data_IF_352370451849
#
_entry.id   IF_352370451849
#
_cell.length_a   1.000
_cell.length_b   1.000
_cell.length_c   1.000
_cell.angle_alpha   90.00
_cell.angle_beta   90.00
_cell.angle_gamma   90.00
#
_symmetry.space_group_name_H-M   'P 1'
#
loop_
_entity.id
_entity.type
_entity.pdbx_description
1 polymer ?
#
# COMPACT_ATOMS: atom_id res chain seq x y z
N UNK A 1 -30.83 1.63 -0.48
CA UNK A 1 -29.19 0.69 -0.05
C UNK A 1 -28.75 1.88 1.16
N UNK A 2 -28.77 1.57 2.43
CA UNK A 2 -28.55 2.26 3.61
C UNK A 2 -27.52 3.20 3.40
N UNK A 3 -26.31 2.81 2.87
CA UNK A 3 -24.66 3.58 2.68
C UNK A 3 -24.52 4.96 1.69
N UNK A 4 -25.83 4.66 0.19
CA UNK A 4 -25.50 6.12 -0.12
C UNK A 4 -26.76 6.22 -0.16
N UNK A 5 -27.98 6.10 0.90
CA UNK A 5 -29.16 7.02 0.61
C UNK A 5 -30.42 6.66 -0.37
N UNK A 6 -29.93 6.18 -1.11
CA UNK A 6 -30.34 5.35 -2.33
C UNK A 6 -31.92 4.46 -1.84
N UNK A 7 -33.19 5.72 -2.59
CA UNK A 7 -34.42 4.52 -2.58
C UNK A 7 -34.35 3.16 -3.92
N UNK A 8 -35.14 2.52 -4.03
CA UNK A 8 -35.33 1.86 -5.13
C UNK A 8 -35.66 2.57 -6.45
N UNK A 9 -36.88 3.55 -6.68
CA UNK A 9 -36.62 4.33 -7.68
C UNK A 9 -35.29 5.29 -8.01
N UNK A 10 -34.12 5.61 -6.85
CA UNK A 10 -33.06 6.19 -7.39
C UNK A 10 -32.27 5.55 -8.98
N UNK A 11 -31.80 6.66 -9.74
CA UNK A 11 -30.62 5.47 -10.76
C UNK A 11 -29.66 5.51 -10.09
N UNK A 12 -28.98 4.24 -10.07
CA UNK A 12 -27.57 3.61 -9.34
C UNK A 12 -27.16 3.73 -10.83
N UNK A 13 -25.32 4.21 -11.21
CA UNK A 13 -24.44 4.14 -11.97
C UNK A 13 -24.48 2.77 -12.33
N UNK A 14 -24.56 2.43 -13.26
CA UNK A 14 -23.69 1.49 -14.19
C UNK A 14 -22.34 1.43 -14.14
N UNK A 15 -22.12 -0.05 -14.12
CA UNK A 15 -20.55 -0.61 -14.46
C UNK A 15 -19.95 1.00 -15.56
N UNK A 16 -20.38 0.75 -16.38
CA UNK A 16 -19.74 1.49 -17.42
C UNK A 16 -19.17 3.15 -16.97
N UNK A 17 -20.87 3.78 -16.37
CA UNK A 17 -20.34 5.11 -15.89
C UNK A 17 -19.33 5.42 -14.63
N UNK A 18 -19.12 4.17 -13.88
CA UNK A 18 -18.26 4.40 -13.15
C UNK A 18 -16.60 3.79 -13.51
N UNK A 19 -17.05 3.34 -14.27
CA UNK A 19 -15.52 2.73 -15.19
C UNK A 19 -14.84 4.54 -16.02
N UNK A 20 -16.04 5.08 -16.87
CA UNK A 20 -15.39 6.41 -17.29
C UNK A 20 -15.44 7.45 -16.63
N UNK A 21 -15.94 7.48 -15.10
CA UNK A 21 -15.70 7.94 -13.96
C UNK A 21 -14.11 8.43 -13.46
N UNK A 22 -13.83 6.94 -13.41
CA UNK A 22 -12.45 6.79 -12.60
C UNK A 22 -11.31 7.33 -13.96
N UNK A 23 -11.62 7.04 -15.28
CA UNK A 23 -10.77 7.69 -16.32
C UNK A 23 -10.65 8.79 -16.48
N UNK A 24 -12.27 9.65 -15.89
CA UNK A 24 -11.66 11.28 -16.11
C UNK A 24 -10.87 11.57 -14.69
N UNK A 25 -10.92 11.12 -13.68
CA UNK A 25 -10.03 11.53 -12.83
C UNK A 25 -8.63 11.10 -12.85
N UNK A 26 -8.46 9.97 -13.53
CA UNK A 26 -6.99 9.64 -14.27
C UNK A 26 -6.38 10.60 -15.00
N UNK A 27 -7.48 11.06 -16.14
CA UNK A 27 -6.79 11.41 -17.29
C UNK A 27 -6.49 12.97 -16.26
N UNK A 28 -7.34 13.81 -15.66
CA UNK A 28 -7.47 15.20 -14.91
C UNK A 28 -5.89 15.25 -13.55
N UNK A 29 -5.70 13.79 -13.05
CA UNK A 29 -4.27 14.12 -12.16
C UNK A 29 -5.14 14.07 -10.86
N UNK A 30 -6.46 13.89 -10.81
CA UNK A 30 -6.72 15.04 -9.33
C UNK A 30 -6.92 14.03 -8.19
N UNK A 31 -6.78 12.81 -8.52
CA UNK A 31 -7.02 11.61 -7.21
C UNK A 31 -6.10 12.07 -6.12
N UNK A 32 -4.52 12.34 -6.06
CA UNK A 32 -4.02 13.31 -4.78
C UNK A 32 -4.67 13.86 -4.08
N UNK A 33 -5.21 14.95 -4.94
CA UNK A 33 -5.66 16.32 -4.33
C UNK A 33 -7.03 16.21 -3.43
N UNK A 34 -7.81 15.23 -4.18
CA UNK A 34 -9.24 14.67 -3.44
C UNK A 34 -9.00 13.24 -2.14
N UNK A 35 -7.59 12.87 -1.89
CA UNK A 35 -7.26 12.37 -1.44
C UNK A 35 -6.41 12.65 -0.10
N UNK A 36 -5.72 14.11 -0.16
CA UNK A 36 -5.38 15.35 0.78
C UNK A 36 -6.46 16.27 1.38
N UNK A 37 -7.72 16.64 0.56
CA UNK A 37 -8.80 17.42 0.62
C UNK A 37 -9.64 15.97 1.71
N UNK A 38 -10.06 15.12 1.43
CA UNK A 38 -10.25 14.46 2.52
C UNK A 38 -9.95 13.93 3.91
N UNK A 39 -8.56 14.08 3.55
CA UNK A 39 -7.39 13.87 4.80
C UNK A 39 -7.55 15.69 5.63
N UNK A 40 -7.54 16.21 4.81
CA UNK A 40 -8.04 17.86 5.55
C UNK A 40 -9.36 17.82 6.66
N UNK A 41 -10.43 17.44 5.35
CA UNK A 41 -11.77 17.08 6.51
C UNK A 41 -11.82 16.54 7.63
N UNK A 42 -11.17 15.42 7.26
CA UNK A 42 -10.96 14.75 8.84
C UNK A 42 -10.21 15.02 10.03
N UNK A 43 -9.02 16.39 9.72
CA UNK A 43 -8.14 16.92 10.31
C UNK A 43 -9.29 17.65 10.69
N UNK A 44 -10.17 18.46 10.12
CA UNK A 44 -11.17 19.77 10.24
C UNK A 44 -12.41 18.94 11.78
N UNK A 45 -12.17 17.39 11.77
CA UNK A 45 -13.35 16.68 12.34
C UNK A 45 -12.76 16.36 13.68
N UNK A 46 -11.54 16.60 14.13
CA UNK A 46 -10.74 16.67 14.96
C UNK A 46 -10.00 15.15 14.55
N UNK A 47 -10.02 13.98 14.36
CA UNK A 47 -8.98 13.13 13.55
C UNK A 47 -8.26 13.11 13.66
N UNK A 48 -7.25 14.08 14.34
CA UNK A 48 -5.84 14.19 13.97
C UNK A 48 -4.33 13.33 14.41
N UNK A 49 -3.54 13.23 13.36
CA UNK A 49 -2.84 11.87 13.66
C UNK A 49 -1.68 12.42 14.49
N UNK A 50 -1.82 12.57 15.90
CA UNK A 50 -1.04 12.83 16.83
C UNK A 50 0.31 11.80 17.65
N UNK A 51 -0.88 10.52 17.35
CA UNK A 51 -0.01 9.01 18.72
C UNK A 51 0.91 8.44 17.98
N UNK A 52 1.48 9.19 16.43
CA UNK A 52 2.86 7.98 15.63
C UNK A 52 1.87 7.67 14.27
N UNK A 53 2.68 6.93 13.55
CA UNK A 53 2.66 7.09 12.67
C UNK A 53 3.09 5.09 12.28
N UNK A 54 1.97 4.57 10.92
CA UNK A 54 2.66 3.15 11.16
C UNK A 54 2.40 3.23 9.58
N UNK A 55 3.95 2.71 9.28
CA UNK A 55 4.30 2.57 7.58
C UNK A 55 4.43 1.63 7.22
N UNK A 56 3.51 0.74 5.61
CA UNK A 56 4.11 -0.67 5.21
C UNK A 56 3.69 -0.28 3.74
N UNK A 57 3.87 -1.52 3.35
CA UNK A 57 3.48 -1.58 2.03
C UNK A 57 3.17 -3.36 1.47
N UNK A 58 1.82 -3.02 0.82
CA UNK A 58 1.66 -4.48 0.48
C UNK A 58 1.39 -4.50 -1.05
N UNK A 59 0.90 -5.78 -1.71
CA UNK A 59 1.49 -6.35 -3.09
C UNK A 59 0.01 -6.36 -3.56
N UNK A 60 -0.33 -5.18 -4.59
CA UNK A 60 -1.69 -5.80 -5.49
C UNK A 60 -1.63 -6.13 -6.66
N UNK A 61 -2.03 -7.60 -6.53
CA UNK A 61 -1.88 -7.99 -7.87
C UNK A 61 -2.82 -7.41 -9.10
N UNK A 62 -1.37 -7.94 -10.54
CA UNK A 62 -2.44 -7.57 -11.89
C UNK A 62 -2.19 -8.63 -12.97
N UNK A 63 -3.17 -8.64 -13.75
CA UNK A 63 -2.88 -9.92 -14.54
C UNK A 63 -1.44 -10.15 -15.34
N UNK A 64 -1.63 -11.56 -15.00
CA UNK A 64 0.16 -11.67 -15.11
C UNK A 64 0.29 -11.72 -16.59
N UNK A 65 1.29 -11.32 -17.15
CA UNK A 65 1.76 -11.04 -18.52
C UNK A 65 2.98 -12.53 -18.62
N UNK A 66 2.73 -12.64 -20.32
CA UNK A 66 3.92 -13.35 -20.68
C UNK A 66 4.77 -12.41 -21.52
N UNK A 67 5.41 -12.17 -21.34
CA UNK A 67 7.02 -11.81 -22.44
C UNK A 67 8.40 -12.41 -22.12
N UNK A 68 8.74 -12.17 -23.79
CA UNK A 68 9.70 -12.96 -23.49
C UNK A 68 11.13 -11.88 -23.21
N UNK A 69 12.43 -12.88 -23.14
CA UNK A 69 13.38 -11.97 -22.60
C UNK A 69 14.21 -10.95 -23.02
N UNK A 70 13.39 -10.70 -24.34
CA UNK A 70 14.02 -9.63 -24.69
C UNK A 70 13.12 -8.72 -25.12
N UNK A 71 12.04 -9.08 -24.80
CA UNK A 71 10.53 -8.11 -24.21
C UNK A 71 10.56 -6.88 -23.05
N UNK A 72 11.29 -8.38 -22.02
CA UNK A 72 11.39 -7.75 -20.49
C UNK A 72 12.67 -6.83 -20.20
N UNK A 73 13.78 -7.48 -21.29
CA UNK A 73 14.87 -6.62 -21.23
C UNK A 73 14.50 -5.04 -21.87
N UNK A 74 13.91 -4.74 -23.13
CA UNK A 74 13.36 -3.58 -23.52
C UNK A 74 12.93 -3.00 -22.76
N UNK A 75 11.50 -3.37 -21.97
CA UNK A 75 10.80 -2.86 -20.85
C UNK A 75 11.52 -2.25 -19.64
N UNK A 76 12.97 -2.93 -18.93
CA UNK A 76 13.69 -2.48 -18.17
C UNK A 76 15.03 -1.39 -18.48
N UNK A 77 15.09 -1.42 -19.77
CA UNK A 77 16.00 -0.38 -20.58
C UNK A 77 14.78 1.03 -20.69
N UNK A 78 13.29 1.11 -20.34
CA UNK A 78 11.92 1.66 -20.57
C UNK A 78 11.60 2.06 -22.20
N UNK A 79 12.13 1.01 -23.03
CA UNK A 79 12.26 0.93 -24.16
C UNK A 79 10.49 0.49 -24.42
N UNK A 80 9.78 0.68 -25.46
CA UNK A 80 8.82 -0.13 -26.15
C UNK A 80 9.19 -1.76 -26.97
N UNK A 81 9.00 -2.59 -26.66
CA UNK A 81 9.58 -3.54 -27.82
C UNK A 81 9.11 -3.22 -28.83
N UNK A 82 10.05 -3.99 -30.19
CA UNK A 82 9.70 -2.68 -31.36
C UNK A 82 8.36 -3.65 -32.36
N UNK A 83 8.12 -5.40 -32.03
CA UNK A 83 7.12 -5.98 -31.88
C UNK A 83 5.93 -5.36 -31.31
N UNK A 84 5.39 -4.98 -30.29
CA UNK A 84 4.61 -4.28 -29.70
C UNK A 84 4.04 -3.47 -30.85
N UNK A 85 5.05 -2.18 -31.31
CA UNK A 85 4.93 -1.16 -31.91
C UNK A 85 4.29 -1.12 -33.28
N UNK A 86 4.54 -2.44 -33.87
CA UNK A 86 4.21 -2.86 -34.97
C UNK A 86 3.01 -3.42 -34.92
N UNK A 87 2.55 -3.93 -33.51
CA UNK A 87 1.16 -4.02 -33.18
C UNK A 87 0.29 -3.58 -32.15
N UNK A 88 -0.68 -2.32 -32.64
CA UNK A 88 -1.21 -1.12 -31.26
C UNK A 88 -2.40 -2.21 -30.63
N UNK A 89 -2.77 -3.14 -31.16
CA UNK A 89 -3.54 -4.08 -30.02
C UNK A 89 -3.49 -4.53 -28.91
N UNK A 90 -1.85 -5.58 -29.56
CA UNK A 90 -1.21 -6.37 -28.34
C UNK A 90 -0.59 -4.56 -27.62
N UNK A 91 0.00 -3.69 -27.93
CA UNK A 91 0.39 -2.85 -26.92
C UNK A 91 -0.28 -2.50 -26.47
N UNK A 92 -1.66 -1.93 -26.68
CA UNK A 92 -2.94 -1.60 -26.34
C UNK A 92 -3.06 -2.75 -24.72
N UNK A 93 -2.79 -3.68 -24.90
CA UNK A 93 -3.31 -4.79 -23.72
C UNK A 93 -1.68 -5.23 -23.20
N UNK A 94 -0.81 -4.61 -22.65
CA UNK A 94 0.50 -4.88 -22.37
C UNK A 94 1.12 -3.58 -21.20
N UNK A 95 1.02 -4.33 -19.87
CA UNK A 95 1.02 -3.23 -18.75
C UNK A 95 2.55 -3.51 -18.63
N UNK A 96 3.07 -1.83 -19.19
CA UNK A 96 4.47 -1.89 -19.18
C UNK A 96 5.00 -1.23 -17.76
N UNK A 97 4.09 -0.66 -16.46
CA UNK A 97 4.83 -0.16 -15.63
C UNK A 97 4.37 -1.54 -14.76
N UNK A 98 3.51 -2.84 -14.50
CA UNK A 98 3.27 -3.59 -13.51
C UNK A 98 5.05 -4.40 -13.75
N UNK A 99 5.65 -4.54 -12.30
CA UNK A 99 6.49 -5.71 -12.25
C UNK A 99 6.12 -6.78 -11.41
N UNK A 100 7.52 -8.21 -11.86
CA UNK A 100 7.17 -9.12 -11.12
C UNK A 100 7.96 -8.66 -9.88
N UNK A 101 7.40 -9.58 -8.51
CA UNK A 101 8.13 -9.70 -6.97
C UNK A 101 7.81 -10.87 -6.47
N UNK A 102 8.31 -11.12 -5.56
CA UNK A 102 8.44 -11.88 -5.07
C UNK A 102 7.89 -12.20 -3.17
N UNK A 103 6.53 -12.33 -2.87
CA UNK A 103 6.16 -12.55 -1.77
C UNK A 103 6.48 -14.00 -0.94
N UNK A 104 7.19 -13.55 0.04
CA UNK A 104 7.88 -14.84 1.28
C UNK A 104 6.30 -15.05 1.87
N UNK A 105 6.31 -15.87 1.89
CA UNK A 105 4.60 -16.77 2.96
C UNK A 105 5.37 -17.63 3.96
N UNK A 106 5.14 -18.07 5.09
CA UNK A 106 5.53 -18.81 6.14
C UNK A 106 4.66 -20.07 6.24
N UNK A 107 4.98 -21.22 5.64
CA UNK A 107 4.20 -22.44 5.61
C UNK A 107 4.45 -22.59 6.65
N UNK A 108 3.84 -24.02 7.83
CA UNK A 108 3.84 -24.77 9.26
C UNK A 108 4.14 -25.87 8.35
N UNK A 109 5.10 -26.90 8.07
CA UNK A 109 4.99 -28.39 7.74
C UNK A 109 5.18 -29.17 9.39
N UNK A 110 4.67 -29.85 9.32
CA UNK A 110 5.03 -30.87 10.45
C UNK A 110 6.22 -31.57 10.01
N UNK A 111 6.65 -31.75 11.07
CA UNK A 111 8.18 -32.34 10.86
C UNK A 111 7.65 -34.12 11.88
N UNK A 112 9.00 -34.92 10.91
CA UNK A 112 8.39 -36.15 11.36
C UNK A 112 9.04 -36.57 13.11
N UNK A 113 9.61 -35.15 13.48
CA UNK A 113 9.24 -35.30 15.09
C UNK A 113 8.20 -34.94 16.25
N UNK A 114 7.20 -34.80 15.18
CA UNK A 114 5.83 -34.03 15.37
C UNK A 114 6.16 -32.39 15.54
N UNK A 115 7.34 -31.41 15.76
CA UNK A 115 7.69 -30.27 15.69
C UNK A 115 7.10 -29.71 14.40
N UNK A 116 6.52 -28.17 14.48
CA UNK A 116 5.83 -27.40 13.19
C UNK A 116 7.25 -27.16 12.95
N UNK A 117 7.68 -27.16 11.69
CA UNK A 117 9.07 -26.19 11.13
C UNK A 117 8.26 -25.01 10.51
N UNK A 118 8.92 -23.89 10.34
CA UNK A 118 8.45 -22.74 9.90
C UNK A 118 9.23 -23.36 8.01
N UNK A 119 8.72 -23.58 7.47
CA UNK A 119 8.79 -22.84 5.53
C UNK A 119 8.58 -22.03 4.85
N UNK A 120 9.67 -21.25 4.81
CA UNK A 120 9.43 -20.08 3.49
C UNK A 120 9.14 -20.12 2.21
N UNK A 121 8.01 -19.52 1.43
CA UNK A 121 7.48 -20.23 0.21
C UNK A 121 7.52 -18.93 -0.51
N UNK A 122 8.63 -18.60 -1.34
CA UNK A 122 8.32 -17.64 -2.35
C UNK A 122 7.28 -17.98 -3.17
N UNK A 123 6.65 -16.97 -3.52
CA UNK A 123 5.26 -16.99 -4.57
C UNK A 123 5.78 -15.63 -5.36
N UNK A 124 5.58 -15.86 -6.87
CA UNK A 124 6.10 -14.49 -7.26
C UNK A 124 4.38 -14.05 -7.92
N UNK A 125 4.15 -12.52 -7.58
CA UNK A 125 3.34 -11.87 -7.91
C UNK A 125 3.68 -10.83 -8.45
N UNK A 126 2.81 -10.46 -9.79
CA UNK A 126 3.07 -9.51 -10.62
C UNK A 126 1.93 -8.50 -10.59
N UNK A 127 2.29 -7.26 -10.72
CA UNK A 127 1.72 -6.16 -9.91
C UNK A 127 2.26 -4.97 -9.87
N UNK A 128 1.77 -4.23 -8.70
CA UNK A 128 2.36 -2.92 -8.16
C UNK A 128 2.04 -2.99 -6.01
N UNK A 129 2.50 -2.09 -5.94
CA UNK A 129 2.48 -1.99 -4.46
C UNK A 129 1.75 -0.53 -4.13
N UNK A 130 0.83 -0.86 -3.22
CA UNK A 130 0.57 0.35 -2.17
C UNK A 130 1.55 0.73 -0.79
N UNK A 131 1.97 1.18 -0.82
CA UNK A 131 2.54 2.05 0.07
C UNK A 131 1.78 2.76 1.16
N UNK A 132 1.56 2.78 2.34
CA UNK A 132 0.75 3.84 2.89
C UNK A 132 1.40 3.99 4.39
N UNK A 133 1.04 5.06 4.98
CA UNK A 133 1.44 5.99 6.34
C UNK A 133 -0.20 5.61 7.21
N UNK A 134 0.04 4.92 8.28
CA UNK A 134 -1.36 5.59 8.57
C UNK A 134 -1.43 6.01 10.25
N UNK A 135 -2.46 6.72 10.67
CA UNK A 135 -2.36 7.13 11.95
C UNK A 135 -1.98 5.78 13.07
N UNK A 136 -1.44 5.93 14.06
CA UNK A 136 -1.88 4.65 15.39
C UNK A 136 -2.91 5.05 16.26
N UNK A 137 -3.44 5.90 16.02
CA UNK A 137 -5.16 6.13 16.88
C UNK A 137 -5.94 5.58 16.24
N UNK A 138 -6.67 6.08 14.94
CA UNK A 138 -7.55 6.28 14.26
C UNK A 138 -7.79 5.02 13.10
N UNK A 139 -6.36 4.47 13.25
CA UNK A 139 -5.83 4.03 11.64
C UNK A 139 -6.31 4.35 10.43
N UNK A 140 -6.21 5.51 10.14
CA UNK A 140 -6.72 6.65 9.07
C UNK A 140 -5.43 6.14 8.39
N UNK A 141 -5.79 6.31 6.80
CA UNK A 141 -4.44 6.19 6.11
C UNK A 141 -4.25 7.85 5.86
N UNK A 142 -3.08 8.48 6.08
CA UNK A 142 -2.93 10.09 6.01
C UNK A 142 -1.78 10.49 4.63
N UNK A 143 -1.64 9.50 4.28
CA UNK A 143 -0.39 9.21 2.94
C UNK A 143 -0.09 7.92 1.97
N UNK A 144 0.17 8.03 0.64
CA UNK A 144 0.06 6.57 -0.04
C UNK A 144 1.01 7.08 -0.73
N UNK A 145 1.50 6.20 -1.86
CA UNK A 145 2.37 6.25 -2.74
C UNK A 145 1.95 4.95 -4.06
N UNK A 146 2.15 4.79 -4.52
CA UNK A 146 2.00 3.71 -5.57
C UNK A 146 3.29 3.46 -6.46
N UNK A 147 3.58 2.79 -6.43
CA UNK A 147 4.77 2.21 -7.57
C UNK A 147 4.61 0.54 -8.20
N UNK A 148 5.87 0.31 -9.08
CA UNK A 148 5.42 -0.93 -9.38
C UNK A 148 5.89 -2.51 -8.49
N UNK A 149 5.85 -3.30 -9.01
CA UNK A 149 6.15 -4.69 -8.02
C UNK A 149 7.08 -4.68 -7.46
N UNK A 150 8.14 -3.89 -8.06
CA UNK A 150 9.43 -4.47 -7.64
C UNK A 150 10.15 -3.05 -6.94
N UNK A 151 9.78 -2.32 -7.22
CA UNK A 151 10.25 -1.14 -6.33
C UNK A 151 10.84 -1.48 -4.58
N UNK A 152 11.71 -0.95 -4.19
CA UNK A 152 12.23 -0.81 -2.69
C UNK A 152 11.01 -0.17 -1.79
N UNK A 153 10.56 -0.76 -1.00
CA UNK A 153 9.78 -0.57 -0.07
C UNK A 153 10.21 0.89 0.55
N UNK A 154 11.31 0.25 1.10
CA UNK A 154 12.51 1.49 2.03
C UNK A 154 12.32 3.11 1.65
N UNK A 155 12.44 3.11 0.11
CA UNK A 155 12.62 4.57 -0.73
C UNK A 155 11.29 5.28 -0.22
N UNK A 156 9.67 4.16 -0.13
CA UNK A 156 8.95 5.38 -0.18
C UNK A 156 8.35 6.05 1.34
N UNK A 157 9.53 6.15 2.39
CA UNK A 157 8.99 6.76 3.51
C UNK A 157 8.81 7.82 3.57
N UNK A 158 9.35 8.64 2.75
CA UNK A 158 8.52 10.07 2.57
C UNK A 158 7.96 10.45 1.90
N UNK A 159 7.76 9.59 1.08
CA UNK A 159 6.23 10.07 0.08
C UNK A 159 5.07 9.78 0.88
N UNK A 160 5.15 8.60 1.86
CA UNK A 160 3.63 8.04 2.33
C UNK A 160 3.52 8.84 4.26
N UNK A 161 4.64 9.65 4.68
CA UNK A 161 4.95 10.37 5.72
C UNK A 161 4.00 11.66 6.09
N UNK A 162 2.71 11.36 7.22
CA UNK A 162 2.10 12.69 7.18
C UNK A 162 2.86 13.84 7.15
N UNK A 163 2.63 14.33 7.40
CA UNK A 163 2.45 16.25 7.66
C UNK A 163 2.03 16.35 8.85
N UNK A 164 2.43 15.81 10.32
CA UNK A 164 2.10 16.10 11.31
C UNK A 164 3.41 15.96 12.37
N UNK A 165 3.21 16.31 13.60
CA UNK A 165 4.06 16.07 14.76
C UNK A 165 4.00 15.09 15.49
N UNK A 166 3.66 13.98 15.32
CA UNK A 166 3.64 13.05 15.91
C UNK A 166 4.99 12.31 15.87
N UNK A 167 5.36 11.98 17.20
CA UNK A 167 6.78 11.63 17.49
C UNK A 167 7.43 10.23 17.19
N UNK A 168 6.39 9.34 16.98
CA UNK A 168 7.38 7.82 16.62
C UNK A 168 6.48 7.60 15.62
N UNK A 169 7.49 7.05 14.79
CA UNK A 169 7.39 6.06 13.44
C UNK A 169 7.54 4.46 13.44
N UNK A 170 6.77 3.63 12.79
CA UNK A 170 6.96 2.14 13.08
C UNK A 170 6.94 2.00 11.85
N UNK A 171 7.91 0.67 11.17
CA UNK A 171 7.75 0.25 10.05
C UNK A 171 8.99 -0.98 9.92
N UNK A 172 8.73 -2.08 9.04
CA UNK A 172 9.57 -2.91 8.76
C UNK A 172 10.77 -2.85 8.91
N UNK A 173 11.71 -3.64 8.84
CA UNK A 173 13.20 -3.65 8.79
C UNK A 173 13.56 -2.97 7.61
N UNK A 174 12.58 -3.16 6.25
CA UNK A 174 12.93 -2.70 4.97
C UNK A 174 12.81 -1.20 4.48
N UNK A 175 12.21 -0.72 5.73
CA UNK A 175 12.60 0.77 6.13
C UNK A 175 13.87 1.60 6.79
N UNK A 176 14.23 0.58 7.47
CA UNK A 176 15.74 0.98 8.34
C UNK A 176 17.29 1.14 7.27
N UNK A 177 16.62 2.41 6.88
CA UNK A 177 18.25 2.70 6.00
C UNK A 177 18.90 4.23 6.40
N UNK A 178 20.01 4.58 6.01
CA UNK A 178 20.64 6.01 6.86
C UNK A 178 19.96 7.12 6.05
N UNK A 179 19.30 6.95 5.25
CA UNK A 179 18.22 8.01 4.62
C UNK A 179 17.37 8.17 5.24
N UNK A 180 16.50 7.38 5.68
CA UNK A 180 15.32 7.47 6.00
C UNK A 180 15.28 7.94 8.05
N UNK A 181 16.67 7.15 8.13
CA UNK A 181 16.86 7.72 10.00
C UNK A 181 17.05 8.64 9.70
N UNK A 182 17.98 9.59 9.09
CA UNK A 182 18.55 11.26 8.56
C UNK A 182 17.16 12.04 8.88
N UNK A 183 16.32 11.62 7.71
CA UNK A 183 14.99 11.52 7.25
C UNK A 183 13.92 12.38 8.72
N UNK A 184 13.74 11.16 9.70
CA UNK A 184 13.27 11.44 10.64
C UNK A 184 13.92 12.04 11.74
N UNK A 185 14.99 12.09 11.99
CA UNK A 185 15.89 12.93 12.37
C UNK A 185 15.63 14.43 12.47
N UNK A 186 16.28 14.61 10.99
CA UNK A 186 15.52 16.31 10.57
C UNK A 186 14.26 16.69 10.94
N UNK A 187 13.27 15.86 11.11
CA UNK A 187 12.20 16.03 11.57
C UNK A 187 11.30 16.16 13.13
N UNK A 188 12.10 15.60 14.01
CA UNK A 188 11.78 15.21 15.31
C UNK A 188 11.46 14.38 16.04
N UNK A 189 11.52 13.48 14.34
CA UNK A 189 10.41 11.90 14.63
C UNK A 189 11.39 11.06 14.97
N UNK A 190 10.95 10.29 16.29
CA UNK A 190 11.43 9.34 16.59
C UNK A 190 11.52 7.63 15.78
N UNK A 191 11.92 7.36 15.78
CA UNK A 191 12.54 6.07 14.78
C UNK A 191 12.16 5.18 15.73
N UNK A 192 10.83 4.11 15.39
CA UNK A 192 10.71 2.46 15.96
C UNK A 192 10.73 1.69 14.43
N UNK A 193 11.40 2.04 13.73
CA UNK A 193 11.70 0.85 12.88
C UNK A 193 12.27 -0.31 13.28
N UNK A 194 12.12 -1.48 12.88
CA UNK A 194 12.71 -2.77 13.64
C UNK A 194 13.96 -2.94 12.94
N UNK A 195 14.45 -3.17 14.02
CA UNK A 195 16.73 -3.39 14.11
C UNK A 195 16.26 -4.21 12.98
N UNK A 196 17.10 -4.11 12.04
CA UNK A 196 17.97 -5.12 11.08
C UNK A 196 18.72 -5.67 11.44
N UNK A 197 18.91 -7.01 11.26
CA UNK A 197 20.22 -7.74 11.60
C UNK A 197 21.49 -7.60 10.34
N UNK A 198 22.44 -7.74 11.17
CA UNK A 198 23.76 -7.25 10.45
C UNK A 198 23.99 -8.84 9.77
N UNK A 199 24.82 -9.22 8.55
CA UNK A 199 25.35 -10.39 8.34
C UNK A 199 26.35 -10.72 9.26
N UNK A 200 26.31 -11.94 9.71
CA UNK A 200 27.08 -12.64 10.87
C UNK A 200 27.06 -12.33 12.22
N UNK A 201 25.84 -11.36 12.22
CA UNK A 201 25.79 -10.70 13.91
C UNK A 201 24.19 -11.12 14.26
N UNK A 202 23.50 -11.93 14.97
CA UNK A 202 22.04 -11.62 15.43
C UNK A 202 22.10 -10.55 16.09
N UNK A 203 20.91 -9.97 16.45
CA UNK A 203 20.20 -8.93 16.82
C UNK A 203 20.19 -9.49 18.67
N UNK A 204 20.54 -8.45 19.03
CA UNK A 204 20.61 -8.33 20.89
C UNK A 204 19.39 -8.70 21.47
N UNK A 205 19.49 -9.56 22.86
CA UNK A 205 18.15 -9.72 23.32
C UNK A 205 17.58 -8.35 23.66
N UNK A 206 17.98 -7.63 23.94
CA UNK A 206 17.29 -6.12 23.76
C UNK A 206 16.54 -5.56 22.44
N UNK A 207 17.20 -5.60 21.26
CA UNK A 207 16.67 -5.29 20.31
C UNK A 207 15.72 -6.24 19.77
N UNK A 208 15.71 -7.46 19.69
CA UNK A 208 14.47 -8.83 20.07
C UNK A 208 13.23 -8.46 20.34
N UNK A 209 13.53 -7.73 21.98
CA UNK A 209 12.52 -7.38 22.32
C UNK A 209 11.65 -6.29 22.40
N UNK A 210 12.38 -5.55 22.11
CA UNK A 210 12.20 -4.31 20.82
C UNK A 210 11.16 -4.38 19.85
N UNK A 211 11.62 -5.31 19.00
CA UNK A 211 11.09 -5.44 17.51
C UNK A 211 9.85 -6.91 17.92
N UNK A 212 9.87 -7.37 18.49
CA UNK A 212 8.14 -7.82 18.98
C UNK A 212 7.74 -6.55 19.86
N UNK A 213 7.88 -5.64 20.00
CA UNK A 213 7.23 -4.69 20.86
C UNK A 213 6.53 -3.77 19.87
N UNK A 214 7.38 -3.15 18.85
CA UNK A 214 7.18 -2.42 17.07
C UNK A 214 5.91 -3.74 16.89
N UNK A 215 6.27 -4.83 16.24
CA UNK A 215 5.38 -5.56 15.93
C UNK A 215 4.30 -5.67 16.38
N UNK A 216 3.64 -5.81 17.40
CA UNK A 216 2.39 -5.51 17.78
C UNK A 216 1.45 -4.12 17.45
N UNK A 217 2.41 -3.07 17.48
CA UNK A 217 2.13 -1.99 16.87
C UNK A 217 1.79 -1.70 15.66
N UNK A 218 2.75 -2.41 14.64
CA UNK A 218 2.99 -2.52 13.35
C UNK A 218 1.61 -3.54 12.89
N UNK A 219 0.87 -4.40 13.71
CA UNK A 219 -0.02 -5.27 13.00
C UNK A 219 -0.95 -4.82 12.70
N UNK A 220 -1.52 -3.29 13.45
CA UNK A 220 -2.45 -2.57 12.66
C UNK A 220 -2.56 -2.57 11.56
N UNK A 221 -1.74 -2.01 10.60
CA UNK A 221 -1.31 -1.91 9.27
C UNK A 221 -1.65 -3.14 8.39
N UNK A 222 -1.75 -4.02 8.70
CA UNK A 222 -1.92 -5.67 8.21
C UNK A 222 -3.63 -5.81 8.26
N UNK A 223 -4.39 -5.34 9.18
CA UNK A 223 -5.90 -5.65 8.99
C UNK A 223 -6.41 -3.97 7.78
N UNK A 224 -5.50 -3.31 7.72
CA UNK A 224 -5.90 -2.10 6.67
C UNK A 224 -6.08 -2.77 5.14
N UNK A 225 -4.51 -3.42 4.90
CA UNK A 225 -4.81 -4.28 3.53
C UNK A 225 -5.54 -5.42 4.04
N UNK A 226 -5.80 -5.88 4.49
CA UNK A 226 -6.97 -7.09 4.74
C UNK A 226 -8.41 -6.81 4.66
N UNK A 227 -8.53 -5.81 4.86
CA UNK A 227 -9.73 -5.17 4.68
C UNK A 227 -10.13 -4.34 3.24
N UNK A 228 -8.68 -4.19 2.53
CA UNK A 228 -8.44 -3.41 1.41
C UNK A 228 -9.03 -5.15 0.19
N UNK A 229 -8.27 -5.58 0.55
CA UNK A 229 -8.16 -7.40 -0.12
C UNK A 229 -8.99 -7.74 -0.29
N UNK A 230 -9.95 -8.05 1.03
CA UNK A 230 -10.99 -9.34 1.14
C UNK A 230 -12.75 -8.38 0.95
N UNK A 231 -12.47 -7.73 1.38
CA UNK A 231 -13.82 -6.73 1.79
C UNK A 231 -14.16 -5.52 0.01
N UNK A 232 -12.75 -4.98 -0.41
CA UNK A 232 -12.60 -4.56 -1.41
C UNK A 232 -12.42 -5.19 -2.96
N UNK A 233 -11.84 -6.56 -2.46
CA UNK A 233 -11.48 -7.50 -4.03
C UNK A 233 -10.10 -6.51 -4.89
N UNK A 234 -9.28 -5.87 -4.23
CA UNK A 234 -8.62 -4.86 -4.69
C UNK A 234 -7.38 -5.86 -5.58
N UNK A 235 -7.61 -5.58 -6.74
CA UNK A 235 -7.10 -6.13 -7.88
C UNK A 235 -6.50 -5.06 -8.66
N UNK A 236 -5.70 -4.55 -9.13
CA UNK A 236 -5.36 -3.89 -10.74
C UNK A 236 -5.16 -4.75 -11.96
N UNK A 237 -7.15 -4.55 -12.61
CA UNK A 237 -7.22 -5.20 -13.92
C UNK A 237 -6.80 -4.24 -15.09
N UNK A 238 -6.62 -2.47 -14.65
CA UNK A 238 -5.99 -1.57 -15.95
C UNK A 238 -4.82 -1.67 -15.78
N UNK A 239 -4.35 -1.04 -17.51
CA UNK A 239 -3.14 -0.93 -17.56
C UNK A 239 -2.34 0.49 -17.43
N UNK A 240 -1.34 0.45 -16.70
CA UNK A 240 -0.44 1.45 -16.98
C UNK A 240 -0.60 2.57 -15.14
N UNK A 241 0.48 2.75 -14.63
CA UNK A 241 0.78 3.26 -13.51
C UNK A 241 -0.71 4.29 -13.23
N UNK A 242 -0.89 5.82 -14.08
CA UNK A 242 -2.01 6.39 -13.45
C UNK A 242 -2.86 5.72 -13.15
N UNK A 243 -3.77 4.55 -14.14
CA UNK A 243 -5.11 3.82 -13.66
C UNK A 243 -4.72 3.13 -12.77
N UNK A 244 -3.85 2.45 -12.39
CA UNK A 244 -3.51 1.98 -11.44
C UNK A 244 -3.26 2.50 -9.97
N UNK A 245 -2.39 3.62 -10.05
CA UNK A 245 -2.73 4.57 -8.56
C UNK A 245 -4.10 5.58 -8.32
N UNK A 246 -4.79 5.88 -9.34
CA UNK A 246 -6.23 6.13 -9.08
C UNK A 246 -7.13 4.97 -9.19
N UNK A 247 -7.01 3.51 -9.07
CA UNK A 247 -7.67 2.43 -8.34
C UNK A 247 -7.83 2.13 -6.82
N UNK A 248 -6.14 2.30 -6.73
CA UNK A 248 -5.61 1.89 -5.85
C UNK A 248 -5.97 3.06 -4.90
N UNK A 249 -6.09 4.19 -5.31
CA UNK A 249 -6.24 5.50 -4.39
C UNK A 249 -7.94 6.11 -3.94
N UNK A 250 -8.62 4.98 -4.67
CA UNK A 250 -10.14 5.27 -4.44
C UNK A 250 -10.18 4.18 -2.96
N UNK A 251 -9.64 3.50 -3.55
CA UNK A 251 -9.65 1.68 -2.30
C UNK A 251 -9.00 2.42 -1.26
N UNK A 252 -7.88 3.10 -1.20
CA UNK A 252 -7.32 3.60 0.44
C UNK A 252 -8.60 5.22 0.38
N UNK A 253 -9.36 6.06 -0.10
CA UNK A 253 -10.34 6.66 0.51
C UNK A 253 -11.51 5.94 0.52
N UNK A 254 -12.15 4.82 -0.15
CA UNK A 254 -13.24 4.26 0.08
C UNK A 254 -12.58 3.32 1.57
N UNK A 255 -11.30 3.18 2.10
CA UNK A 255 -11.31 2.47 3.27
C UNK A 255 -11.57 3.41 4.55
N UNK A 256 -10.92 4.72 3.82
CA UNK A 256 -11.07 5.73 4.98
C UNK A 256 -12.11 6.42 5.71
N UNK A 257 -13.16 6.27 4.29
CA UNK A 257 -14.57 6.27 4.60
C UNK A 257 -15.27 5.82 5.66
N UNK A 258 -15.09 4.33 5.69
CA UNK A 258 -16.28 3.12 6.39
C UNK A 258 -15.32 3.19 7.76
N UNK A 259 -13.84 3.87 7.66
CA UNK A 259 -12.96 3.94 9.51
C UNK A 259 -13.72 5.21 10.00
N UNK A 260 -13.98 6.42 9.12
CA UNK A 260 -14.53 7.51 9.50
C UNK A 260 -15.79 7.30 10.01
N UNK A 261 -16.55 6.40 9.11
CA UNK A 261 -17.78 6.36 10.02
C UNK A 261 -18.21 5.50 10.91
N UNK A 262 -17.46 4.45 11.41
CA UNK A 262 -17.60 3.75 12.33
C UNK A 262 -16.42 4.44 13.72
N UNK A 263 -15.19 5.05 13.44
CA UNK A 263 -14.89 6.37 14.81
C UNK A 263 -16.00 6.95 15.07
N UNK A 264 -16.70 7.74 13.79
CA UNK A 264 -18.10 8.46 14.48
C UNK A 264 -19.10 7.97 15.05
N UNK A 265 -19.32 6.20 15.39
CA UNK A 265 -20.36 5.79 16.29
C UNK A 265 -19.55 5.20 17.39
N UNK A 266 -18.30 5.18 17.47
CA UNK A 266 -17.74 4.30 18.89
C UNK A 266 -16.65 5.14 19.27
N UNK A 267 -16.30 5.72 18.63
CA UNK A 267 -14.82 6.84 19.49
C UNK A 267 -15.07 7.77 18.59
N UNK A 268 -16.29 9.39 18.72
CA UNK A 268 -16.26 10.46 18.27
C UNK A 268 -15.09 11.60 18.77
N UNK A 269 -14.18 12.24 17.30
CA UNK A 269 -13.53 13.35 18.03
C UNK A 269 -14.09 13.97 19.27
N UNK A 270 -12.60 14.27 19.96
CA UNK A 270 -13.00 15.35 21.25
C UNK A 270 -13.23 16.56 20.67
#
# INVERSE_FOLDING_TARGET
>A
MRFLRLGLEDAVPDAKTIWLYREHLTRAGVIRDLFADFDGWLKGKGYLAMSGQIVDASIIAAPRQRNSDAEKAALKEGRIPEDWRAKPAKLAQKDRDARWTLKRAKARKSKADGTKARVEIAIPVFGYKNHIGIDKAHRLIRGFSVTSGAAYDGAQLPAVMARNTASDVWAETAYRTRANEAFLDARGLRSRIHFRRRPGQDLTRPQKKANRARSKIRSAVEGVFAHQKQAFGLVVRTIGMARATTKIALANLAYNVRRYIWLAEHQPAA
#
